data_IF_601504213185
#
_entry.id   IF_601504213185
#
_cell.length_a   1.000
_cell.length_b   1.000
_cell.length_c   1.000
_cell.angle_alpha   90.00
_cell.angle_beta   90.00
_cell.angle_gamma   90.00
#
_symmetry.space_group_name_H-M   'P 1'
#
loop_
_entity.id
_entity.type
_entity.pdbx_description
1 polymer ?
#
# COMPACT_ATOMS: atom_id res chain seq x y z
N UNK A 1 -49.08 -22.07 -77.08
CA UNK A 1 -50.29 -21.38 -75.47
C UNK A 1 -49.48 -21.92 -74.51
N UNK A 2 -49.55 -23.43 -74.09
CA UNK A 2 -49.31 -23.56 -72.90
C UNK A 2 -47.65 -24.15 -72.35
N UNK A 3 -46.61 -23.90 -73.79
CA UNK A 3 -45.45 -23.99 -73.63
C UNK A 3 -44.72 -22.47 -73.52
N UNK A 4 -45.72 -21.33 -74.14
CA UNK A 4 -45.24 -19.85 -73.11
C UNK A 4 -45.42 -19.82 -72.39
N UNK A 5 -46.78 -20.04 -71.45
CA UNK A 5 -46.80 -19.81 -70.25
C UNK A 5 -45.55 -20.80 -68.72
N UNK A 6 -45.81 -21.95 -69.97
CA UNK A 6 -44.20 -22.98 -69.23
C UNK A 6 -43.23 -21.76 -69.10
N UNK A 7 -42.79 -21.68 -70.19
CA UNK A 7 -41.40 -20.32 -70.50
C UNK A 7 -41.41 -18.92 -69.88
N UNK A 8 -43.01 -18.41 -69.65
CA UNK A 8 -42.88 -17.17 -68.58
C UNK A 8 -42.67 -17.64 -67.35
N UNK A 9 -43.24 -19.22 -66.71
CA UNK A 9 -42.92 -19.27 -65.20
C UNK A 9 -41.54 -19.76 -65.30
N UNK A 10 -40.64 -20.73 -66.25
CA UNK A 10 -39.46 -20.92 -65.77
C UNK A 10 -39.00 -19.41 -65.59
N UNK A 11 -39.12 -18.40 -66.46
CA UNK A 11 -38.47 -17.58 -66.71
C UNK A 11 -38.48 -16.11 -65.10
N UNK A 12 -40.09 -16.22 -64.69
CA UNK A 12 -40.58 -15.92 -63.23
C UNK A 12 -39.28 -16.40 -62.47
N UNK A 13 -39.59 -17.96 -62.41
CA UNK A 13 -38.86 -18.67 -60.58
C UNK A 13 -36.94 -18.30 -61.10
N UNK A 14 -36.60 -17.94 -62.67
CA UNK A 14 -34.98 -17.39 -62.97
C UNK A 14 -34.93 -15.98 -62.03
N UNK A 15 -36.10 -15.16 -62.38
CA UNK A 15 -35.81 -13.74 -61.68
C UNK A 15 -35.99 -13.67 -60.56
N UNK A 16 -36.80 -14.70 -59.92
CA UNK A 16 -36.99 -15.15 -58.45
C UNK A 16 -35.63 -15.64 -57.89
N UNK A 17 -35.14 -16.58 -58.14
CA UNK A 17 -34.03 -16.81 -57.62
C UNK A 17 -32.44 -15.47 -57.79
N UNK A 18 -32.37 -15.20 -58.77
CA UNK A 18 -31.58 -14.00 -58.99
C UNK A 18 -31.92 -12.82 -57.98
N UNK A 19 -32.98 -12.34 -57.73
CA UNK A 19 -33.32 -11.48 -56.40
C UNK A 19 -33.10 -12.21 -55.22
N UNK A 20 -32.86 -13.27 -54.78
CA UNK A 20 -32.99 -13.57 -53.97
C UNK A 20 -31.60 -14.17 -53.61
N UNK A 21 -30.84 -14.70 -54.50
CA UNK A 21 -29.35 -14.18 -54.95
C UNK A 21 -28.52 -12.94 -55.08
N UNK A 22 -29.45 -12.10 -55.20
CA UNK A 22 -28.81 -10.92 -54.86
C UNK A 22 -29.24 -9.90 -53.80
N UNK A 23 -29.87 -10.74 -53.18
CA UNK A 23 -30.64 -9.97 -51.75
C UNK A 23 -29.35 -11.16 -50.53
N UNK A 24 -29.05 -12.13 -50.54
CA UNK A 24 -27.97 -13.02 -49.54
C UNK A 24 -26.63 -12.36 -50.33
N UNK A 25 -26.85 -11.82 -51.24
CA UNK A 25 -25.32 -10.98 -51.63
C UNK A 25 -25.16 -9.63 -50.79
N UNK A 26 -26.12 -8.98 -50.35
CA UNK A 26 -26.33 -7.89 -49.42
C UNK A 26 -26.56 -8.45 -47.96
N UNK A 27 -26.50 -9.53 -47.99
CA UNK A 27 -26.47 -10.25 -46.59
C UNK A 27 -25.55 -10.63 -45.78
N UNK A 28 -24.63 -11.12 -47.02
CA UNK A 28 -23.46 -11.44 -46.69
C UNK A 28 -22.47 -9.99 -47.09
N UNK A 29 -22.84 -9.08 -47.47
CA UNK A 29 -21.46 -8.00 -47.51
C UNK A 29 -22.28 -7.26 -46.09
N UNK A 30 -22.99 -6.79 -45.67
CA UNK A 30 -23.34 -6.60 -44.16
C UNK A 30 -22.54 -7.52 -43.27
N UNK A 31 -22.90 -9.13 -42.91
CA UNK A 31 -22.58 -9.98 -41.95
C UNK A 31 -20.82 -9.40 -42.27
N UNK A 32 -20.33 -8.73 -43.66
CA UNK A 32 -18.78 -9.20 -43.48
C UNK A 32 -18.54 -7.57 -42.96
N UNK A 33 -19.16 -6.43 -43.04
CA UNK A 33 -18.98 -5.22 -42.60
C UNK A 33 -19.14 -5.51 -40.96
N UNK A 34 -20.12 -6.20 -40.30
CA UNK A 34 -20.65 -6.59 -39.26
C UNK A 34 -19.29 -7.02 -38.45
N UNK A 35 -18.40 -7.96 -38.77
CA UNK A 35 -17.76 -9.11 -38.65
C UNK A 35 -15.83 -7.96 -38.63
N UNK A 36 -16.12 -7.18 -39.97
CA UNK A 36 -15.00 -6.12 -39.88
C UNK A 36 -15.20 -5.31 -38.53
N UNK A 37 -16.04 -4.76 -38.20
CA UNK A 37 -16.67 -3.52 -37.01
C UNK A 37 -16.52 -4.54 -35.64
N UNK A 38 -16.70 -5.50 -35.40
CA UNK A 38 -16.71 -6.60 -34.40
C UNK A 38 -14.91 -6.92 -34.10
N UNK A 39 -14.07 -6.98 -35.38
CA UNK A 39 -12.56 -7.44 -35.43
C UNK A 39 -11.80 -5.56 -35.09
N UNK A 40 -12.55 -4.94 -35.71
CA UNK A 40 -11.86 -3.24 -34.80
C UNK A 40 -12.21 -3.38 -33.30
N UNK A 41 -13.63 -3.35 -32.67
CA UNK A 41 -13.84 -3.25 -31.25
C UNK A 41 -12.99 -3.81 -30.77
N UNK A 42 -12.96 -5.45 -31.31
CA UNK A 42 -11.52 -6.61 -30.31
C UNK A 42 -10.08 -5.73 -30.07
N UNK A 43 -9.88 -5.50 -31.16
CA UNK A 43 -8.62 -5.09 -31.53
C UNK A 43 -8.35 -3.49 -30.28
N UNK A 44 -9.35 -2.89 -30.02
CA UNK A 44 -9.44 -1.69 -29.60
C UNK A 44 -9.49 -1.99 -28.27
N UNK A 45 -10.04 -3.21 -28.21
CA UNK A 45 -10.28 -3.73 -25.85
C UNK A 45 -8.89 -4.09 -25.89
N UNK A 46 -7.83 -4.72 -26.96
CA UNK A 46 -7.05 -5.49 -26.97
C UNK A 46 -5.92 -4.31 -25.94
N UNK A 47 -5.68 -3.29 -26.97
CA UNK A 47 -5.11 -1.73 -26.96
C UNK A 47 -5.04 -1.35 -25.59
N UNK A 48 -6.61 -1.18 -25.14
CA UNK A 48 -6.97 -0.26 -23.79
C UNK A 48 -6.60 -1.81 -22.69
N UNK A 49 -6.78 -2.97 -23.10
CA UNK A 49 -6.07 -3.87 -21.93
C UNK A 49 -4.94 -3.59 -21.70
N UNK A 50 -3.59 -3.22 -22.89
CA UNK A 50 -2.55 -3.59 -22.51
C UNK A 50 -2.13 -2.27 -22.29
N UNK A 51 -2.98 -0.95 -22.60
CA UNK A 51 -2.70 0.47 -21.79
C UNK A 51 -3.07 0.30 -20.24
N UNK A 52 -4.13 -0.58 -19.47
CA UNK A 52 -4.30 -0.99 -18.16
C UNK A 52 -2.96 -1.54 -17.70
N UNK A 53 -3.03 -2.61 -17.82
CA UNK A 53 -1.28 -3.07 -17.33
C UNK A 53 -0.18 -2.66 -17.14
N UNK A 54 0.28 -1.41 -19.07
CA UNK A 54 0.97 -0.70 -18.33
C UNK A 54 0.89 0.53 -17.11
N UNK A 55 -0.17 0.69 -17.00
CA UNK A 55 -0.82 1.67 -16.10
C UNK A 55 -0.94 1.02 -14.84
N UNK A 56 -0.92 -0.01 -14.49
CA UNK A 56 -0.90 -1.07 -13.35
C UNK A 56 0.46 -1.24 -13.07
N UNK A 57 1.12 -1.42 -13.58
CA UNK A 57 2.72 -1.54 -13.67
C UNK A 57 3.31 -0.34 -13.30
N UNK A 58 2.98 1.21 -13.38
CA UNK A 58 3.67 1.71 -13.26
C UNK A 58 3.16 2.40 -11.64
N UNK A 59 1.75 2.09 -11.89
CA UNK A 59 1.46 2.44 -10.15
C UNK A 59 1.94 1.44 -8.84
N UNK A 60 2.33 0.05 -9.34
CA UNK A 60 3.17 -0.67 -8.75
C UNK A 60 4.38 -0.15 -8.22
N UNK A 61 5.13 0.47 -9.61
CA UNK A 61 6.47 0.64 -9.44
C UNK A 61 6.46 2.55 -8.18
N UNK A 62 5.49 3.18 -8.15
CA UNK A 62 4.94 4.10 -7.76
C UNK A 62 5.06 3.98 -6.09
N UNK A 63 4.06 3.12 -6.10
CA UNK A 63 3.63 2.21 -4.38
C UNK A 63 5.08 1.48 -3.40
N UNK A 64 6.08 0.64 -5.04
CA UNK A 64 7.74 0.63 -4.31
C UNK A 64 8.48 1.94 -3.76
N UNK A 65 8.00 2.81 -5.05
CA UNK A 65 9.57 3.92 -4.66
C UNK A 65 8.82 5.01 -3.23
N UNK A 66 7.48 4.87 -2.86
CA UNK A 66 7.20 5.50 -1.44
C UNK A 66 7.29 4.68 -0.22
N UNK A 67 7.07 3.32 -0.63
CA UNK A 67 7.55 2.38 0.41
C UNK A 67 8.96 2.50 0.59
N UNK A 68 9.75 2.31 -0.20
CA UNK A 68 11.33 2.92 0.14
C UNK A 68 11.68 4.27 0.64
N UNK A 69 11.36 5.20 0.18
CA UNK A 69 10.73 6.47 0.70
C UNK A 69 10.77 6.69 2.34
N UNK A 70 9.73 5.54 2.42
CA UNK A 70 9.30 6.02 4.21
C UNK A 70 10.02 5.36 5.04
N UNK A 71 10.32 3.96 4.39
CA UNK A 71 11.64 3.35 5.37
C UNK A 71 13.00 4.19 5.34
N UNK A 72 13.30 4.77 4.04
CA UNK A 72 14.32 5.90 4.47
C UNK A 72 13.93 6.85 5.48
N UNK A 73 13.15 7.48 5.40
CA UNK A 73 12.41 8.35 6.61
C UNK A 73 12.10 7.59 8.04
N UNK A 74 12.00 6.36 7.78
CA UNK A 74 12.01 6.18 9.19
C UNK A 74 13.59 5.89 10.43
N UNK A 75 14.35 5.24 8.89
CA UNK A 75 15.66 5.29 9.19
C UNK A 75 16.64 6.79 9.44
N UNK A 76 16.09 7.70 8.90
CA UNK A 76 16.76 9.36 9.29
C UNK A 76 16.30 9.64 10.52
N UNK A 77 15.17 9.49 11.09
CA UNK A 77 14.63 9.89 12.07
C UNK A 77 14.95 9.09 13.11
N UNK A 78 15.44 7.14 13.03
CA UNK A 78 16.06 6.95 14.26
C UNK A 78 17.58 7.57 14.51
N UNK A 79 18.21 7.84 13.20
CA UNK A 79 19.66 8.38 13.49
C UNK A 79 19.51 9.77 13.89
N UNK A 80 18.62 10.79 13.42
CA UNK A 80 18.24 11.91 13.88
C UNK A 80 18.03 11.61 15.91
N UNK A 81 17.23 10.66 16.15
CA UNK A 81 17.34 10.70 17.49
C UNK A 81 18.46 10.34 18.37
N UNK A 82 19.12 9.52 17.82
CA UNK A 82 20.43 8.80 18.58
C UNK A 82 21.34 9.89 18.87
N UNK A 83 21.32 10.82 17.79
CA UNK A 83 22.27 11.60 17.76
C UNK A 83 21.70 12.73 18.69
N UNK A 84 20.69 12.92 18.72
CA UNK A 84 20.26 14.03 19.90
C UNK A 84 20.41 13.51 21.19
N UNK A 85 19.91 12.04 21.51
CA UNK A 85 20.48 11.61 22.80
C UNK A 85 21.97 11.67 22.89
N UNK A 86 22.89 11.35 22.31
CA UNK A 86 24.47 11.34 22.17
C UNK A 86 24.90 12.82 22.65
N UNK A 87 24.37 14.09 21.89
CA UNK A 87 24.20 15.17 22.17
C UNK A 87 24.05 15.63 23.45
N UNK A 88 22.63 15.21 23.93
CA UNK A 88 22.37 15.18 25.56
C UNK A 88 23.42 14.81 26.34
N UNK A 89 23.86 13.07 26.02
CA UNK A 89 24.98 12.82 27.00
C UNK A 89 25.96 13.22 27.39
N UNK A 90 26.79 14.15 26.22
CA UNK A 90 28.01 14.50 26.00
C UNK A 90 27.45 16.14 26.95
N UNK A 91 26.93 17.00 26.98
CA UNK A 91 26.36 18.21 27.14
C UNK A 91 26.81 18.19 28.64
N UNK A 92 25.76 16.87 29.09
CA UNK A 92 25.52 15.98 30.49
C UNK A 92 26.97 15.67 30.88
N UNK A 93 28.17 15.69 30.48
CA UNK A 93 29.62 15.18 30.84
C UNK A 93 30.25 16.70 31.06
N UNK A 94 30.25 17.43 29.98
CA UNK A 94 30.92 18.44 29.76
C UNK A 94 30.63 18.84 31.09
N UNK A 95 29.45 19.45 31.91
CA UNK A 95 28.66 19.88 32.62
C UNK A 95 29.05 19.43 33.93
N UNK A 96 29.32 18.08 34.07
CA UNK A 96 30.00 17.31 35.41
C UNK A 96 31.39 17.51 35.57
N UNK A 97 32.17 17.13 34.75
CA UNK A 97 33.45 18.18 34.44
C UNK A 97 33.58 19.53 34.66
N UNK A 98 33.13 20.57 34.14
CA UNK A 98 33.06 21.59 34.76
C UNK A 98 33.04 22.11 36.07
N UNK A 99 31.73 20.98 36.89
CA UNK A 99 31.68 21.54 38.41
C UNK A 99 32.71 20.43 39.43
N UNK A 100 33.21 20.00 38.72
CA UNK A 100 34.59 19.40 39.18
C UNK A 100 35.58 20.03 39.44
N UNK A 101 36.13 20.65 38.31
CA UNK A 101 36.90 21.59 38.15
C UNK A 101 36.51 22.78 39.26
N UNK A 102 35.96 23.44 39.00
CA UNK A 102 34.94 24.81 40.00
C UNK A 102 35.50 24.17 41.42
N UNK A 103 34.74 23.21 41.70
CA UNK A 103 35.28 22.51 42.99
C UNK A 103 36.62 22.34 43.38
N UNK A 104 37.85 22.07 42.28
CA UNK A 104 39.00 21.78 42.74
C UNK A 104 39.73 23.55 42.98
N UNK A 105 39.73 23.43 41.85
CA UNK A 105 39.90 25.57 41.79
C UNK A 105 39.85 26.29 43.01
N UNK A 106 38.52 26.17 43.75
CA UNK A 106 37.88 26.46 45.21
C UNK A 106 38.89 26.09 45.87
N UNK A 107 38.72 24.63 46.16
CA UNK A 107 39.32 23.78 47.44
C UNK A 107 40.70 24.37 47.30
N UNK A 108 41.66 24.87 46.24
CA UNK A 108 43.57 25.33 46.15
C UNK A 108 43.17 26.37 46.49
N UNK A 109 42.87 27.45 45.94
CA UNK A 109 42.43 28.74 46.35
C UNK A 109 42.36 28.74 47.94
N UNK A 110 41.47 28.27 48.42
CA UNK A 110 41.08 27.97 49.85
C UNK A 110 42.73 27.47 50.71
N UNK A 111 43.45 26.43 50.15
CA UNK A 111 44.78 25.81 50.32
C UNK A 111 45.51 26.41 50.17
N UNK A 112 45.49 27.95 49.16
CA UNK A 112 46.99 28.93 48.51
C UNK A 112 46.74 30.30 49.21
N UNK A 113 45.95 30.22 51.00
CA UNK A 113 45.96 31.42 51.22
C UNK A 113 47.77 31.89 51.62
N UNK A 114 47.84 32.63 51.72
CA UNK A 114 49.08 33.16 51.77
C UNK A 114 50.92 33.04 51.37
N UNK A 115 51.11 33.21 50.63
CA UNK A 115 53.22 33.21 50.23
C UNK A 115 53.03 31.51 49.73
N UNK A 116 52.92 31.30 48.56
CA UNK A 116 53.30 29.92 47.70
C UNK A 116 55.25 30.09 47.47
N UNK A 117 55.79 30.95 47.82
CA UNK A 117 57.39 30.85 47.91
C UNK A 117 57.95 30.51 49.51
N UNK A 118 57.23 30.47 50.32
CA UNK A 118 56.86 29.91 51.80
C UNK A 118 56.67 28.11 52.51
N UNK A 119 56.30 27.71 50.95
CA UNK A 119 55.30 26.51 50.92
C UNK A 119 56.36 25.44 51.35
N UNK A 120 56.29 24.67 51.96
CA UNK A 120 57.36 23.33 51.79
C UNK A 120 57.57 22.52 50.40
N UNK A 121 58.62 22.25 49.71
CA UNK A 121 58.59 22.13 48.35
C UNK A 121 57.22 20.52 47.79
N UNK A 122 56.86 19.62 49.11
CA UNK A 122 55.63 18.53 48.84
C UNK A 122 54.34 19.40 48.36
N UNK A 123 54.07 20.26 49.03
CA UNK A 123 52.91 21.38 48.48
C UNK A 123 53.39 21.91 47.26
N UNK A 124 54.32 22.78 46.81
CA UNK A 124 55.05 23.02 45.68
C UNK A 124 54.69 22.02 44.57
N UNK A 125 55.44 20.56 44.49
CA UNK A 125 54.85 20.18 43.42
C UNK A 125 53.78 19.01 43.57
N UNK A 126 52.63 19.06 44.59
CA UNK A 126 51.39 19.25 44.28
C UNK A 126 50.54 20.01 43.52
N UNK A 127 50.52 21.27 43.78
CA UNK A 127 50.50 22.43 43.62
C UNK A 127 50.78 22.12 41.46
N UNK A 128 51.23 21.97 41.26
CA UNK A 128 52.70 21.55 40.00
C UNK A 128 51.91 20.13 39.71
N UNK A 129 51.54 19.17 40.19
CA UNK A 129 50.88 18.27 39.34
C UNK A 129 49.57 18.39 39.25
N UNK A 130 49.03 19.36 39.86
CA UNK A 130 47.67 19.62 39.97
C UNK A 130 47.05 20.64 39.02
N UNK A 131 48.11 21.74 38.78
CA UNK A 131 48.36 22.72 37.15
C UNK A 131 48.25 21.72 35.85
N UNK A 132 49.14 20.82 36.29
CA UNK A 132 48.97 19.83 34.70
C UNK A 132 47.79 19.65 34.84
N UNK A 133 46.88 18.81 36.18
CA UNK A 133 45.54 18.13 36.01
C UNK A 133 44.70 18.97 35.39
N UNK A 134 44.72 20.25 35.70
CA UNK A 134 43.58 21.15 35.41
C UNK A 134 43.86 21.78 33.46
N UNK A 135 45.37 21.48 33.42
CA UNK A 135 45.68 21.65 31.67
C UNK A 135 44.96 20.88 30.95
N UNK A 136 45.14 19.30 31.25
CA UNK A 136 44.92 18.28 30.91
C UNK A 136 43.27 18.37 31.11
N UNK A 137 42.53 18.50 32.12
CA UNK A 137 40.90 18.86 32.17
C UNK A 137 40.32 19.68 31.20
N UNK A 138 41.17 21.05 31.00
CA UNK A 138 40.87 21.74 30.32
C UNK A 138 41.29 21.59 28.60
N UNK A 139 42.44 20.76 27.79
CA UNK A 139 41.81 20.11 26.77
C UNK A 139 41.29 19.00 26.91
N UNK A 140 40.45 18.38 27.69
CA UNK A 140 39.26 17.42 27.51
C UNK A 140 38.44 18.62 27.21
N UNK A 141 38.31 19.34 28.12
CA UNK A 141 37.34 19.99 27.34
C UNK A 141 36.48 20.85 26.59
N UNK A 142 37.39 21.62 25.82
CA UNK A 142 37.98 21.66 24.60
C UNK A 142 37.15 20.66 23.51
N UNK A 143 38.00 19.40 23.85
CA UNK A 143 38.02 18.40 22.67
C UNK A 143 36.68 17.96 22.81
N UNK A 144 35.76 17.84 23.96
CA UNK A 144 34.20 17.70 24.24
C UNK A 144 33.57 18.80 23.69
N UNK A 145 34.06 20.43 23.48
CA UNK A 145 33.24 21.23 22.99
C UNK A 145 33.43 21.32 21.76
N UNK A 146 34.42 20.67 21.31
CA UNK A 146 34.78 20.50 19.37
C UNK A 146 33.81 19.27 18.93
N UNK A 147 33.57 18.36 19.93
CA UNK A 147 32.64 17.14 19.46
C UNK A 147 31.36 17.34 19.24
N UNK A 148 31.05 18.70 20.66
CA UNK A 148 29.55 18.92 20.44
C UNK A 148 29.32 19.68 19.44
N UNK A 149 30.28 20.48 18.86
CA UNK A 149 30.12 21.31 18.04
C UNK A 149 29.89 20.24 16.35
N UNK A 150 30.60 19.90 16.26
CA UNK A 150 30.36 18.11 14.98
C UNK A 150 29.33 18.36 15.07
N UNK A 151 28.65 17.64 16.14
CA UNK A 151 27.48 16.97 16.26
C UNK A 151 26.05 17.53 15.99
N UNK A 152 26.25 18.97 16.74
CA UNK A 152 25.10 20.25 16.12
C UNK A 152 25.45 20.19 14.46
N UNK A 153 26.50 20.59 14.07
CA UNK A 153 26.42 20.81 12.56
C UNK A 153 26.09 19.63 11.59
N UNK A 154 26.53 18.44 12.44
CA UNK A 154 25.56 16.98 11.59
C UNK A 154 23.81 17.32 11.79
N UNK A 155 23.60 17.31 13.15
CA UNK A 155 22.17 17.65 12.87
C UNK A 155 21.24 18.24 12.50
N UNK A 156 22.41 19.74 12.09
CA UNK A 156 21.96 20.81 10.89
C UNK A 156 21.54 19.98 9.38
N UNK A 157 22.63 19.39 9.13
CA UNK A 157 22.69 18.43 7.96
C UNK A 157 21.99 17.26 7.81
N UNK A 158 21.56 16.89 8.77
CA UNK A 158 20.82 15.67 9.25
C UNK A 158 19.12 16.80 8.75
N UNK A 159 18.73 17.25 9.34
CA UNK A 159 17.88 18.57 9.44
C UNK A 159 17.17 18.69 7.68
N UNK A 160 18.53 19.24 7.20
CA UNK A 160 18.32 19.58 6.07
C UNK A 160 18.11 18.58 4.82
N UNK A 161 18.72 17.56 5.14
CA UNK A 161 17.94 16.05 4.44
C UNK A 161 16.71 15.73 4.56
N UNK A 162 16.35 16.05 6.14
CA UNK A 162 15.31 15.71 5.81
C UNK A 162 14.06 16.66 5.41
N UNK A 163 14.04 17.94 5.62
CA UNK A 163 13.01 19.37 4.90
C UNK A 163 13.50 18.69 3.46
N UNK A 164 14.60 18.84 2.61
CA UNK A 164 14.70 17.78 1.21
C UNK A 164 14.13 16.63 1.06
N UNK A 165 13.96 15.53 1.92
CA UNK A 165 13.10 14.49 1.21
C UNK A 165 11.91 14.77 1.82
N UNK A 166 11.14 15.44 2.59
CA UNK A 166 9.50 16.03 2.52
C UNK A 166 9.41 16.99 1.20
N UNK A 167 10.01 17.81 0.91
CA UNK A 167 9.72 18.53 -0.18
C UNK A 167 9.30 17.39 -1.86
N UNK A 168 10.52 16.53 -1.30
CA UNK A 168 10.42 15.54 -2.72
C UNK A 168 9.42 14.82 -2.48
N UNK A 169 9.14 14.16 -1.40
CA UNK A 169 8.01 13.31 -0.80
C UNK A 169 6.58 14.47 -1.56
N UNK A 170 6.15 15.42 -1.02
CA UNK A 170 5.35 16.17 -1.42
C UNK A 170 5.04 16.36 -2.91
N UNK A 171 5.62 16.57 -3.53
CA UNK A 171 5.89 16.60 -5.42
C UNK A 171 5.69 15.76 -5.46
N UNK A 172 6.03 14.10 -5.14
CA UNK A 172 5.56 12.79 -5.39
C UNK A 172 4.37 12.92 -5.28
N UNK A 173 3.70 13.13 -4.06
CA UNK A 173 2.40 13.20 -3.48
C UNK A 173 1.23 13.96 -4.77
N UNK A 174 2.08 14.94 -5.27
CA UNK A 174 1.24 15.80 -6.01
C UNK A 174 1.18 15.46 -7.66
N UNK A 175 2.24 14.74 -8.16
CA UNK A 175 2.02 14.22 -9.33
C UNK A 175 1.02 12.73 -9.57
N UNK A 176 1.70 11.84 -8.40
CA UNK A 176 0.46 10.96 -7.88
C UNK A 176 -0.89 11.16 -8.23
N UNK A 177 -1.10 12.52 -7.54
CA UNK A 177 -2.79 13.28 -7.10
C UNK A 177 -3.25 13.89 -8.97
N UNK A 178 -1.97 13.80 -9.65
CA UNK A 178 -2.72 14.27 -11.15
C UNK A 178 -3.00 13.18 -11.81
N UNK A 179 -1.99 11.98 -11.44
CA UNK A 179 -1.77 11.00 -12.20
C UNK A 179 -3.05 10.09 -12.28
N UNK A 180 -3.51 10.20 -10.96
CA UNK A 180 -5.03 9.58 -10.61
C UNK A 180 -6.50 10.14 -11.54
N UNK A 181 -6.24 11.99 -11.50
CA UNK A 181 -7.28 12.53 -12.04
C UNK A 181 -6.97 12.40 -13.61
N UNK A 182 -6.11 12.34 -14.24
CA UNK A 182 -5.90 12.13 -15.64
C UNK A 182 -6.35 10.84 -15.82
N UNK A 183 -6.26 9.55 -15.23
CA UNK A 183 -6.79 8.03 -15.03
C UNK A 183 -8.00 8.03 -14.71
N UNK A 184 -8.57 9.05 -14.29
CA UNK A 184 -10.33 9.18 -13.96
C UNK A 184 -10.80 9.61 -15.00
N UNK A 185 -10.22 10.79 -15.79
CA UNK A 185 -10.56 11.18 -16.77
C UNK A 185 -10.96 10.33 -17.98
N UNK A 186 -9.88 9.88 -18.30
CA UNK A 186 -9.89 8.62 -19.11
C UNK A 186 -10.92 7.48 -18.82
N UNK A 187 -10.61 7.04 -17.62
CA UNK A 187 -11.91 6.00 -17.79
C UNK A 187 -13.80 6.53 -17.64
N UNK A 188 -13.52 8.06 -17.26
CA UNK A 188 -14.50 8.40 -17.95
C UNK A 188 -15.13 8.86 -19.38
N UNK A 189 -13.86 9.41 -19.75
CA UNK A 189 -13.76 9.32 -21.57
C UNK A 189 -14.21 7.91 -22.17
N UNK A 190 -13.42 6.69 -21.75
CA UNK A 190 -14.10 5.52 -22.19
C UNK A 190 -15.20 4.88 -21.50
N UNK A 191 -15.74 5.46 -20.59
CA UNK A 191 -17.23 5.19 -19.79
C UNK A 191 -18.61 5.43 -20.95
N UNK A 192 -17.69 6.88 -21.79
CA UNK A 192 -18.92 7.83 -22.59
C UNK A 192 -18.74 7.23 -24.14
N UNK A 193 -17.72 7.00 -24.34
CA UNK A 193 -17.27 6.03 -25.44
C UNK A 193 -18.72 4.59 -25.35
N UNK A 194 -18.37 4.11 -25.04
CA UNK A 194 -18.74 2.57 -24.48
C UNK A 194 -20.36 2.45 -24.41
N UNK A 195 -21.00 3.79 -23.61
CA UNK A 195 -22.26 4.29 -23.46
C UNK A 195 -22.45 4.40 -25.19
N UNK A 196 -21.68 5.21 -25.71
CA UNK A 196 -22.91 5.79 -27.21
C UNK A 196 -22.68 4.63 -28.09
N UNK A 197 -21.58 3.51 -27.59
CA UNK A 197 -21.11 2.48 -28.83
C UNK A 197 -22.85 1.84 -28.63
N UNK A 198 -23.29 1.43 -27.04
CA UNK A 198 -24.30 0.84 -26.32
C UNK A 198 -25.19 1.38 -27.41
N UNK A 199 -25.77 2.33 -27.21
CA UNK A 199 -26.72 3.43 -27.74
C UNK A 199 -26.89 3.05 -29.55
N UNK A 200 -25.83 3.28 -30.01
CA UNK A 200 -25.42 2.11 -30.88
C UNK A 200 -26.32 1.45 -32.05
N UNK A 201 -25.85 0.27 -31.29
CA UNK A 201 -25.96 -1.29 -30.97
C UNK A 201 -27.30 -1.52 -30.66
N UNK A 202 -27.66 -0.57 -29.60
CA UNK A 202 -29.67 -0.76 -29.69
C UNK A 202 -30.74 -0.02 -30.58
N UNK A 203 -29.88 0.94 -31.47
CA UNK A 203 -31.04 1.15 -32.43
C UNK A 203 -30.71 0.69 -33.66
N UNK A 204 -29.40 -0.01 -34.07
CA UNK A 204 -29.10 -0.57 -34.85
C UNK A 204 -30.12 -1.99 -34.87
N UNK A 205 -30.11 -2.70 -33.74
CA UNK A 205 -31.66 -4.03 -33.54
C UNK A 205 -32.54 -3.73 -33.61
N UNK A 206 -32.75 -2.48 -33.11
CA UNK A 206 -34.57 -1.51 -33.39
C UNK A 206 -34.58 -1.76 -35.10
N UNK A 207 -33.57 -1.02 -35.59
CA UNK A 207 -34.08 -1.31 -37.26
C UNK A 207 -33.94 -2.83 -38.10
N UNK A 208 -33.39 -3.65 -37.54
CA UNK A 208 -32.87 -4.98 -37.88
C UNK A 208 -34.48 -5.42 -37.28
N UNK A 209 -35.14 -5.26 -36.23
CA UNK A 209 -36.53 -5.60 -35.63
C UNK A 209 -37.57 -5.28 -36.45
N UNK A 210 -37.31 -3.99 -37.25
CA UNK A 210 -38.35 -3.10 -37.71
C UNK A 210 -38.44 -3.78 -39.38
N UNK A 211 -37.39 -4.08 -39.55
CA UNK A 211 -37.02 -4.59 -41.25
C UNK A 211 -37.38 -6.19 -41.36
N UNK A 212 -37.06 -6.77 -40.09
CA UNK A 212 -38.01 -8.41 -39.62
C UNK A 212 -39.67 -8.19 -39.67
N UNK A 213 -40.33 -7.16 -39.21
CA UNK A 213 -41.94 -7.28 -39.02
C UNK A 213 -41.99 -6.60 -40.27
N UNK A 214 -41.43 -5.79 -41.59
CA UNK A 214 -42.16 -5.60 -42.47
C UNK A 214 -41.94 -6.37 -43.55
N UNK A 215 -40.90 -7.52 -43.74
CA UNK A 215 -40.40 -8.39 -43.79
C UNK A 215 -41.90 -9.32 -44.09
N UNK A 216 -41.74 -9.88 -42.24
CA UNK A 216 -43.09 -10.45 -41.74
C UNK A 216 -44.40 -10.16 -42.90
N UNK A 217 -44.83 -8.93 -42.76
CA UNK A 217 -45.76 -8.32 -43.12
C UNK A 217 -46.19 -8.29 -44.91
N UNK A 218 -45.21 -8.15 -45.62
CA UNK A 218 -45.19 -8.60 -46.98
C UNK A 218 -45.42 -10.43 -47.31
N UNK A 219 -44.84 -10.81 -46.48
CA UNK A 219 -44.94 -12.83 -46.33
C UNK A 219 -46.88 -12.95 -46.02
N UNK A 220 -46.97 -11.93 -45.06
CA UNK A 220 -48.63 -12.50 -45.03
C UNK A 220 -49.66 -11.63 -46.31
N UNK A 221 -49.08 -10.64 -46.69
CA UNK A 221 -50.00 -9.70 -47.98
C UNK A 221 -49.60 -11.16 -49.17
N UNK A 222 -48.32 -11.45 -49.66
CA UNK A 222 -48.24 -12.26 -50.38
C UNK A 222 -48.72 -13.90 -50.26
N UNK A 223 -49.08 -14.11 -49.32
CA UNK A 223 -50.20 -15.26 -48.87
C UNK A 223 -51.27 -15.08 -48.89
N UNK A 224 -51.81 -14.44 -49.49
CA UNK A 224 -53.68 -14.06 -49.59
C UNK A 224 -53.87 -14.45 -51.18
N UNK A 225 -53.16 -14.36 -51.93
CA UNK A 225 -52.73 -14.06 -53.34
C UNK A 225 -53.13 -15.58 -54.16
N UNK A 226 -52.08 -16.50 -53.67
CA UNK A 226 -51.95 -17.79 -53.91
C UNK A 226 -53.17 -18.98 -53.87
N UNK A 227 -53.68 -19.17 -54.99
CA UNK A 227 -54.71 -20.04 -54.71
C UNK A 227 -54.11 -21.47 -54.04
N UNK A 228 -54.85 -22.74 -53.46
CA UNK A 228 -53.80 -24.16 -53.17
C UNK A 228 -54.02 -24.90 -54.59
N UNK A 229 -53.15 -25.18 -56.02
CA UNK A 229 -53.01 -26.20 -56.71
C UNK A 229 -52.33 -27.41 -56.05
N UNK A 230 -53.22 -28.31 -55.80
CA UNK A 230 -52.77 -29.25 -55.13
C UNK A 230 -51.84 -30.72 -56.63
N UNK A 231 -50.98 -30.88 -55.53
CA UNK A 231 -50.31 -32.22 -56.32
C UNK A 231 -49.75 -32.76 -56.27
N UNK A 232 -50.26 -33.92 -55.93
CA UNK A 232 -49.40 -35.09 -55.23
C UNK A 232 -48.72 -35.76 -56.34
N UNK A 233 -47.53 -36.71 -55.16
CA UNK A 233 -46.24 -37.65 -56.13
C UNK A 233 -45.13 -37.32 -55.54
N UNK A 234 -44.93 -38.22 -54.48
CA UNK A 234 -44.28 -39.78 -54.39
C UNK A 234 -43.29 -40.37 -55.13
N UNK A 235 -42.01 -40.44 -54.07
CA UNK A 235 -40.73 -41.69 -53.94
C UNK A 235 -39.42 -40.82 -54.80
N UNK A 236 -38.79 -41.87 -54.16
CA UNK A 236 -37.71 -41.54 -53.50
C UNK A 236 -36.14 -42.06 -54.09
N UNK A 237 -35.06 -41.84 -53.21
CA UNK A 237 -33.72 -42.46 -53.50
C UNK A 237 -32.44 -41.93 -54.20
N UNK A 238 -31.33 -41.97 -52.75
CA UNK A 238 -30.58 -42.02 -53.69
C UNK A 238 -29.52 -41.17 -52.45
N UNK A 239 -28.36 -41.40 -51.95
CA UNK A 239 -27.00 -40.99 -51.42
C UNK A 239 -26.43 -41.80 -52.40
N UNK A 240 -25.12 -41.10 -53.18
CA UNK A 240 -24.17 -40.80 -52.12
C UNK A 240 -22.78 -39.53 -51.97
N UNK A 241 -22.13 -39.45 -51.44
CA UNK A 241 -20.83 -39.30 -51.22
C UNK A 241 -20.16 -37.80 -51.96
N UNK A 242 -18.90 -37.49 -51.65
CA UNK A 242 -17.33 -37.20 -52.10
C UNK A 242 -17.24 -35.59 -52.17
N UNK A 243 -15.94 -36.19 -51.44
CA UNK A 243 -14.65 -35.06 -51.07
C UNK A 243 -14.55 -33.68 -51.04
N UNK A 244 -13.71 -33.54 -49.86
CA UNK A 244 -12.51 -33.48 -50.01
C UNK A 244 -11.50 -32.23 -51.07
N UNK A 245 -12.20 -30.94 -50.31
CA UNK A 245 -10.72 -30.02 -50.44
C UNK A 245 -9.60 -29.47 -49.81
N UNK A 246 -8.89 -30.51 -49.59
CA UNK A 246 -7.06 -29.58 -49.68
C UNK A 246 -7.40 -29.25 -50.46
N UNK A 247 -6.72 -27.67 -50.77
CA UNK A 247 -5.59 -27.26 -51.35
C UNK A 247 -4.81 -25.88 -50.30
N UNK A 248 -3.72 -26.16 -49.79
CA UNK A 248 -2.64 -25.41 -50.49
C UNK A 248 -2.38 -24.20 -50.02
N UNK A 249 -1.65 -24.52 -48.92
CA UNK A 249 -0.13 -23.13 -48.81
C UNK A 249 -0.01 -22.49 -49.55
N UNK A 250 0.53 -20.97 -49.11
CA UNK A 250 0.90 -19.74 -50.05
C UNK A 250 1.08 -19.18 -48.36
N UNK A 251 2.87 -19.61 -48.17
CA UNK A 251 3.84 -18.08 -47.55
C UNK A 251 3.40 -16.94 -47.14
N UNK A 252 4.06 -16.69 -45.55
CA UNK A 252 4.84 -15.77 -44.84
C UNK A 252 5.56 -14.70 -45.96
N UNK A 253 5.41 -13.41 -45.87
CA UNK A 253 6.48 -12.81 -45.38
C UNK A 253 5.91 -12.57 -44.16
N UNK A 254 7.19 -12.38 -43.75
CA UNK A 254 8.99 -11.55 -42.79
C UNK A 254 8.77 -10.04 -43.90
N UNK A 255 8.89 -9.70 -42.94
CA UNK A 255 9.15 -8.20 -42.69
C UNK A 255 10.26 -7.92 -41.43
N UNK A 256 11.73 -8.00 -41.87
CA UNK A 256 12.75 -7.13 -40.99
C UNK A 256 12.17 -5.70 -41.27
N UNK A 257 12.01 -5.01 -39.95
CA UNK A 257 12.85 -3.71 -40.37
C UNK A 257 13.46 -3.90 -38.50
N UNK A 258 14.92 -3.17 -39.04
CA UNK A 258 16.07 -3.03 -38.16
C UNK A 258 15.79 -1.33 -37.25
N UNK A 259 15.86 -1.18 -36.13
CA UNK A 259 16.30 0.25 -35.61
C UNK A 259 17.43 -0.07 -33.87
N UNK A 260 18.03 -0.19 -34.46
CA UNK A 260 19.42 -0.30 -33.47
C UNK A 260 19.97 1.38 -33.14
N UNK A 261 20.60 1.70 -32.20
CA UNK A 261 21.24 2.34 -31.66
C UNK A 261 20.64 3.65 -30.92
N UNK A 262 21.32 3.73 -29.31
CA UNK A 262 22.14 2.90 -28.84
C UNK A 262 22.28 2.95 -27.34
N UNK A 263 23.32 2.41 -27.04
CA UNK A 263 23.68 1.93 -25.34
C UNK A 263 24.74 2.66 -25.02
N UNK A 264 24.99 3.74 -24.17
CA UNK A 264 26.36 3.75 -23.10
C UNK A 264 25.47 3.70 -21.66
N UNK A 265 25.77 2.38 -20.70
CA UNK A 265 27.11 2.12 -20.56
C UNK A 265 27.35 3.03 -19.00
N UNK A 266 27.28 2.23 -18.15
CA UNK A 266 27.65 2.19 -16.65
C UNK A 266 27.61 1.09 -15.96
N UNK A 267 28.59 -0.21 -15.98
CA UNK A 267 28.55 -1.18 -15.04
C UNK A 267 29.13 -0.04 -13.40
N UNK A 268 28.36 -0.89 -12.35
CA UNK A 268 29.01 -0.87 -11.06
C UNK A 268 28.21 -2.16 -10.46
N UNK A 269 29.47 -2.81 -10.00
CA UNK A 269 29.32 -4.84 -9.30
C UNK A 269 28.46 -4.55 -7.55
N UNK A 270 28.37 -5.79 -7.39
CA UNK A 270 28.66 -6.32 -6.15
C UNK A 270 26.92 -6.16 -5.39
N UNK A 271 26.35 -6.82 -4.17
CA UNK A 271 26.88 -8.15 -3.68
C UNK A 271 25.86 -8.51 -3.41
N UNK A 272 25.54 -9.94 -3.29
CA UNK A 272 24.97 -11.19 -2.29
C UNK A 272 23.42 -10.44 -2.18
N UNK A 273 22.59 -11.37 -1.94
CA UNK A 273 22.28 -12.72 -2.10
C UNK A 273 21.27 -13.38 -1.14
N UNK A 274 19.75 -13.68 -0.97
CA UNK A 274 19.07 -14.64 -0.78
C UNK A 274 18.06 -14.75 -1.03
N UNK A 275 18.00 -16.17 -1.30
CA UNK A 275 16.35 -16.93 -2.02
C UNK A 275 15.38 -17.81 -1.20
N UNK A 276 14.82 -16.77 -0.74
CA UNK A 276 13.83 -18.34 0.16
C UNK A 276 12.96 -18.13 -0.40
N UNK A 277 12.64 -20.05 -0.96
CA UNK A 277 11.20 -20.34 -1.41
C UNK A 277 10.29 -20.05 -0.64
N UNK A 278 9.32 -19.48 -1.02
CA UNK A 278 7.65 -19.42 -0.29
C UNK A 278 7.16 -20.61 -0.86
N UNK A 279 6.61 -21.50 0.07
CA UNK A 279 5.66 -22.79 -0.61
C UNK A 279 4.09 -22.27 0.30
N UNK A 280 3.37 -22.39 -0.59
CA UNK A 280 2.07 -22.12 -0.10
C UNK A 280 0.91 -23.25 0.07
N UNK A 281 0.50 -23.44 1.37
CA UNK A 281 -0.56 -24.42 1.87
C UNK A 281 -2.01 -23.42 1.66
N UNK A 282 -2.55 -23.77 0.82
CA UNK A 282 -4.37 -23.74 0.78
C UNK A 282 -4.83 -24.87 1.57
N UNK A 283 -5.50 -24.53 3.21
CA UNK A 283 -6.67 -25.06 3.79
C UNK A 283 -7.48 -23.93 4.25
N UNK A 284 -8.82 -24.33 3.14
CA UNK A 284 -10.21 -23.60 3.53
C UNK A 284 -10.62 -23.79 4.52
N UNK A 285 -10.71 -23.03 6.21
CA UNK A 285 -11.43 -24.02 7.29
C UNK A 285 -12.79 -22.79 6.97
N UNK A 286 -14.04 -23.42 6.92
CA UNK A 286 -15.35 -22.24 6.95
C UNK A 286 -15.66 -22.72 8.23
N UNK A 287 -15.20 -21.48 8.53
CA UNK A 287 -16.18 -21.13 9.94
C UNK A 287 -17.75 -20.23 10.05
N UNK A 288 -18.19 -21.46 11.28
CA UNK A 288 -19.61 -20.83 10.52
C UNK A 288 -19.67 -19.88 12.30
N UNK A 289 -20.52 -18.51 11.99
CA UNK A 289 -20.22 -17.80 12.88
C UNK A 289 -22.14 -17.91 13.70
N UNK A 290 -21.86 -18.49 15.03
CA UNK A 290 -23.15 -18.47 15.80
C UNK A 290 -22.84 -17.51 16.75
N UNK A 291 -24.01 -16.46 16.47
CA UNK A 291 -23.75 -15.73 17.05
C UNK A 291 -25.03 -15.62 18.49
N UNK A 292 -24.27 -15.86 19.55
CA UNK A 292 -24.47 -16.27 20.81
C UNK A 292 -24.74 -14.94 21.99
N UNK A 293 -25.79 -14.41 21.29
CA UNK A 293 -25.64 -13.02 22.69
C UNK A 293 -26.16 -13.48 24.09
N UNK A 294 -25.00 -13.28 24.67
CA UNK A 294 -24.82 -13.18 26.24
C UNK A 294 -23.58 -12.09 26.87
N UNK A 295 -24.43 -11.53 27.49
CA UNK A 295 -23.81 -10.00 28.37
C UNK A 295 -23.18 -10.82 29.23
N UNK A 296 -21.84 -10.58 29.38
CA UNK A 296 -21.00 -11.58 30.48
C UNK A 296 -20.16 -9.96 31.23
N UNK A 297 -20.35 -10.18 32.37
CA UNK A 297 -19.22 -9.27 33.09
C UNK A 297 -17.73 -9.09 33.06
N UNK A 298 -17.16 -8.25 32.72
CA UNK A 298 -16.09 -7.94 32.20
C UNK A 298 -14.61 -8.13 33.37
N UNK A 299 -15.65 -8.11 34.86
CA UNK A 299 -14.90 -8.32 36.28
C UNK A 299 -14.04 -9.38 36.87
N UNK A 300 -13.82 -10.27 35.87
CA UNK A 300 -13.33 -11.95 36.04
C UNK A 300 -11.90 -12.18 35.17
N UNK A 301 -11.52 -11.43 34.20
CA UNK A 301 -10.29 -11.82 33.47
C UNK A 301 -9.37 -11.23 34.00
N UNK A 302 -8.97 -10.00 35.41
CA UNK A 302 -8.43 -9.22 35.25
C UNK A 302 -6.98 -10.34 36.70
N UNK A 303 -7.78 -11.49 36.76
CA UNK A 303 -7.23 -12.41 37.86
C UNK A 303 -6.68 -13.24 37.44
N UNK A 304 -7.64 -13.76 36.50
CA UNK A 304 -6.44 -14.87 36.12
C UNK A 304 -5.39 -14.70 34.88
N UNK A 305 -5.49 -13.26 34.07
CA UNK A 305 -4.00 -13.13 33.22
C UNK A 305 -2.80 -13.09 33.82
N UNK A 306 -2.93 -12.29 35.50
CA UNK A 306 -1.91 -12.21 36.34
C UNK A 306 -1.28 -13.47 36.45
N UNK A 307 -2.22 -14.59 37.42
CA UNK A 307 -1.38 -15.74 37.63
C UNK A 307 -1.24 -16.37 36.16
N UNK A 308 -1.34 -16.46 35.16
CA UNK A 308 -0.79 -17.04 33.80
C UNK A 308 0.18 -16.52 33.55
N UNK A 309 0.66 -15.86 33.87
CA UNK A 309 1.89 -14.81 33.44
C UNK A 309 3.29 -15.50 34.13
N UNK A 310 3.13 -15.59 35.73
CA UNK A 310 3.70 -16.14 36.69
C UNK A 310 4.39 -17.10 36.29
N UNK A 311 4.07 -18.41 35.42
CA UNK A 311 4.52 -19.79 35.00
C UNK A 311 5.35 -19.93 34.23
N UNK A 312 5.56 -18.54 33.60
CA UNK A 312 6.46 -19.20 31.83
C UNK A 312 7.78 -19.19 31.97
N UNK A 313 8.41 -20.10 31.54
CA UNK A 313 10.13 -20.76 31.47
C UNK A 313 10.51 -19.77 30.76
N UNK A 314 11.72 -19.02 31.72
CA UNK A 314 12.77 -18.19 31.17
C UNK A 314 13.54 -18.24 29.84
N UNK A 315 13.29 -18.50 28.83
CA UNK A 315 13.69 -18.89 28.14
C UNK A 315 13.93 -18.23 26.58
N UNK A 316 15.40 -17.78 26.07
CA UNK A 316 15.60 -17.42 24.52
C UNK A 316 14.87 -16.40 24.38
N UNK A 317 15.47 -15.56 24.30
CA UNK A 317 14.39 -13.73 23.34
C UNK A 317 15.04 -14.24 21.62
N UNK A 318 14.80 -14.60 21.02
CA UNK A 318 15.07 -14.56 19.59
C UNK A 318 13.87 -15.17 18.36
N UNK A 319 13.38 -14.42 17.89
CA UNK A 319 11.92 -14.56 17.29
C UNK A 319 10.36 -14.15 17.83
N UNK A 320 10.06 -12.56 17.72
CA UNK A 320 8.65 -12.20 17.37
C UNK A 320 7.85 -13.13 16.64
N UNK A 321 7.27 -14.30 16.45
CA UNK A 321 6.48 -14.69 15.76
C UNK A 321 5.24 -14.10 15.98
N UNK A 322 4.94 -14.10 14.41
CA UNK A 322 3.47 -13.37 14.05
C UNK A 322 1.98 -14.15 15.23
N UNK A 323 1.69 -12.87 15.65
CA UNK A 323 0.25 -12.86 16.46
C UNK A 323 -0.63 -13.05 15.90
N UNK A 324 -0.26 -15.17 16.14
CA UNK A 324 -1.08 -15.79 15.68
C UNK A 324 -2.82 -15.69 16.31
N UNK A 325 -3.55 -15.19 15.56
CA UNK A 325 -5.34 -15.00 16.30
C UNK A 325 -5.47 -14.02 17.16
N UNK A 326 -4.87 -13.20 16.93
CA UNK A 326 -5.44 -12.07 17.98
C UNK A 326 -6.25 -10.63 16.87
N UNK A 327 -6.85 -10.89 16.98
CA UNK A 327 -8.26 -9.88 16.00
C UNK A 327 -7.46 -8.87 15.78
N UNK A 328 -6.82 -8.03 14.85
CA UNK A 328 -6.09 -6.74 13.95
C UNK A 328 -7.49 -5.88 15.33
N UNK A 329 -9.05 -6.13 14.72
CA UNK A 329 -10.19 -5.36 15.42
C UNK A 329 -10.14 -5.26 16.40
N UNK A 330 -9.93 -6.15 17.50
CA UNK A 330 -9.75 -5.99 18.96
C UNK A 330 -7.87 -5.59 19.51
N UNK A 331 -6.98 -5.41 18.40
CA UNK A 331 -6.14 -4.53 18.82
C UNK A 331 -6.29 -3.63 18.86
N UNK A 332 -7.14 -3.08 17.51
CA UNK A 332 -7.17 -1.66 17.06
C UNK A 332 -8.09 -0.87 18.10
N UNK A 333 -9.20 -1.51 18.45
CA UNK A 333 -10.25 -0.84 19.53
C UNK A 333 -9.80 -0.89 20.63
N UNK A 334 -8.37 -1.81 21.28
CA UNK A 334 -8.05 -2.10 22.21
C UNK A 334 -7.07 -0.04 22.62
N UNK A 335 -6.04 -0.17 21.61
CA UNK A 335 -5.02 1.04 21.73
C UNK A 335 -5.78 2.17 21.70
N UNK A 336 -6.98 2.47 20.63
CA UNK A 336 -7.37 3.84 20.12
C UNK A 336 -8.19 3.87 21.74
N UNK A 337 -9.28 2.99 22.05
CA UNK A 337 -9.28 3.44 23.91
C UNK A 337 -8.52 3.77 24.75
N UNK A 338 -7.46 2.85 24.67
CA UNK A 338 -6.15 4.00 25.88
C UNK A 338 -5.83 5.23 25.10
N UNK A 339 -5.46 5.83 23.81
CA UNK A 339 -4.87 6.78 23.78
C UNK A 339 -6.34 7.81 24.15
N UNK A 340 -7.59 7.30 23.56
CA UNK A 340 -8.64 8.11 24.09
C UNK A 340 -8.39 8.47 25.48
N UNK A 341 -8.49 7.80 26.41
CA UNK A 341 -8.19 7.62 27.64
C UNK A 341 -7.28 8.45 28.37
N UNK A 342 -6.08 8.68 27.64
CA UNK A 342 -5.46 9.40 27.53
C UNK A 342 -4.90 10.86 27.47
N UNK A 343 -5.55 11.21 25.92
CA UNK A 343 -6.32 12.66 25.67
C UNK A 343 -6.87 12.74 26.56
N UNK A 344 -8.26 12.52 26.90
CA UNK A 344 -9.03 12.88 27.71
C UNK A 344 -8.97 12.73 28.92
N UNK A 345 -7.67 12.56 29.25
CA UNK A 345 -7.16 12.80 30.83
C UNK A 345 -7.98 12.14 31.82
N UNK A 346 -8.92 10.85 30.99
CA UNK A 346 -8.95 10.05 32.01
C UNK A 346 -8.23 8.87 32.88
N UNK A 347 -7.99 8.91 34.08
CA UNK A 347 -6.65 8.37 34.80
C UNK A 347 -7.13 6.86 34.86
N UNK A 348 -8.57 7.26 35.43
CA UNK A 348 -8.87 5.51 35.67
C UNK A 348 -9.18 4.59 34.72
N UNK A 349 -9.71 5.35 33.58
CA UNK A 349 -9.61 4.42 32.37
C UNK A 349 -8.18 3.86 31.87
N UNK A 350 -7.62 4.64 31.57
CA UNK A 350 -6.15 4.67 30.96
C UNK A 350 -5.03 3.41 31.55
N UNK A 351 -5.46 3.19 32.91
CA UNK A 351 -5.01 3.08 34.07
C UNK A 351 -5.17 0.98 34.14
N UNK A 352 -6.29 1.01 33.48
CA UNK A 352 -7.47 -0.10 33.67
C UNK A 352 -7.32 -0.95 32.65
N UNK A 353 -6.66 0.33 31.00
CA UNK A 353 -6.53 -0.54 29.63
C UNK A 353 -5.08 -1.07 29.39
N UNK A 354 -4.23 0.04 30.74
CA UNK A 354 -2.81 -0.72 30.43
C UNK A 354 -2.69 -1.67 30.64
N UNK A 355 -3.11 -3.06 31.41
CA UNK A 355 -2.47 -4.16 31.04
C UNK A 355 -3.10 -5.10 29.70
N UNK A 356 -4.14 -4.25 29.65
CA UNK A 356 -4.39 -5.15 28.30
C UNK A 356 -3.23 -4.23 26.90
N UNK A 357 -2.92 -3.26 27.10
CA UNK A 357 -2.39 -2.53 25.77
C UNK A 357 -0.58 -3.50 25.82
N UNK A 358 -0.24 -3.26 27.58
CA UNK A 358 0.81 -4.14 27.89
C UNK A 358 0.89 -5.68 26.64
N UNK A 359 -0.42 -6.15 27.10
CA UNK A 359 -0.17 -7.85 26.83
C UNK A 359 -0.35 -7.72 24.99
N UNK A 360 -1.06 -6.88 24.27
CA UNK A 360 -1.14 -6.54 22.79
C UNK A 360 0.03 -6.14 21.96
N UNK A 361 0.95 -5.47 22.82
CA UNK A 361 2.13 -5.06 22.52
C UNK A 361 3.09 -6.55 22.99
N UNK A 362 3.10 -7.29 23.91
CA UNK A 362 3.93 -8.25 24.33
C UNK A 362 4.78 -7.74 24.48
N UNK A 363 4.33 -6.43 25.51
CA UNK A 363 5.40 -5.74 26.63
C UNK A 363 6.50 -6.41 27.44
N UNK A 364 7.71 -6.34 27.70
CA UNK A 364 8.38 -6.85 28.82
C UNK A 364 7.87 -6.14 29.93
N UNK A 365 8.03 -6.72 31.25
CA UNK A 365 8.04 -6.50 32.66
C UNK A 365 8.29 -5.08 32.56
N UNK A 366 9.86 -4.74 32.38
CA UNK A 366 10.20 -3.55 31.90
C UNK A 366 9.81 -2.34 31.33
N UNK A 367 9.19 -2.87 30.40
CA UNK A 367 8.88 -1.95 29.52
C UNK A 367 7.29 -1.31 29.78
N UNK A 368 6.25 -2.24 30.29
CA UNK A 368 5.44 -2.03 31.24
C UNK A 368 5.44 -1.01 32.43
N UNK A 369 6.47 -1.11 33.21
CA UNK A 369 6.92 -0.41 33.96
C UNK A 369 7.54 0.81 33.84
N UNK A 370 7.88 0.85 33.08
CA UNK A 370 8.32 2.11 31.64
C UNK A 370 7.00 3.14 31.29
N UNK A 371 6.10 2.46 30.81
CA UNK A 371 4.70 2.81 29.93
C UNK A 371 4.63 3.41 31.43
N UNK A 372 3.81 2.33 32.42
CA UNK A 372 3.45 3.29 33.51
C UNK A 372 4.19 4.41 34.41
N UNK A 373 5.30 4.82 34.43
CA UNK A 373 6.18 5.99 34.76
C UNK A 373 5.78 6.75 34.07
N UNK A 374 5.90 6.68 32.84
CA UNK A 374 5.57 8.09 31.97
C UNK A 374 4.37 8.29 32.10
N UNK A 375 3.18 7.44 32.29
CA UNK A 375 2.01 7.68 32.41
C UNK A 375 1.17 8.49 33.63
N UNK A 376 2.23 8.07 35.05
CA UNK A 376 2.21 8.75 36.27
C UNK A 376 2.84 10.13 35.96
N UNK A 377 4.06 10.73 35.24
CA UNK A 377 4.84 11.91 35.13
C UNK A 377 3.78 12.56 33.95
N UNK A 378 2.94 12.35 33.27
CA UNK A 378 2.18 12.86 32.34
C UNK A 378 0.57 13.20 32.78
N UNK A 379 0.20 12.83 33.98
CA UNK A 379 -0.60 12.82 34.19
C UNK A 379 -0.98 14.42 34.75
N UNK A 380 -2.06 15.17 34.31
CA UNK A 380 -1.97 16.58 34.95
C UNK A 380 -2.23 17.11 36.10
N UNK A 381 -1.33 18.10 36.74
CA UNK A 381 -1.19 18.05 38.05
C UNK A 381 -2.20 18.53 38.66
N UNK A 382 -3.36 18.69 37.92
CA UNK A 382 -5.20 18.86 38.67
C UNK A 382 -5.56 17.77 39.45
N UNK A 383 -5.05 16.81 39.29
CA UNK A 383 -5.25 15.20 39.64
C UNK A 383 -4.27 14.88 41.05
N UNK A 384 -3.14 15.12 40.89
CA UNK A 384 -2.30 15.24 41.75
C UNK A 384 -2.39 15.85 43.01
N UNK A 385 -2.29 16.79 42.94
CA UNK A 385 -2.60 18.10 44.25
C UNK A 385 -4.23 17.16 44.69
N UNK A 386 -5.26 17.13 43.76
CA UNK A 386 -6.17 16.35 44.79
C UNK A 386 -6.05 15.24 45.03
N UNK A 387 -5.41 14.46 44.51
CA UNK A 387 -5.25 12.78 45.33
C UNK A 387 -3.92 13.46 46.59
N UNK A 388 -2.93 14.37 46.93
CA UNK A 388 -2.29 14.80 47.89
C UNK A 388 -3.51 15.61 48.74
N UNK A 389 -4.13 16.03 48.27
CA UNK A 389 -4.63 17.00 49.47
C UNK A 389 -6.15 15.80 50.04
N UNK A 390 -6.40 14.80 49.41
CA UNK A 390 -7.66 14.10 49.79
C UNK A 390 -7.24 13.08 50.44
N UNK A 391 -4.82 12.68 50.81
CA UNK A 391 -4.30 12.27 51.83
C UNK A 391 -4.49 12.56 52.62
N UNK A 392 -4.12 13.94 52.72
CA UNK A 392 -4.26 15.02 54.07
C UNK A 392 -5.32 15.12 54.66
N UNK A 393 -6.56 15.28 54.28
CA UNK A 393 -7.93 15.30 54.52
C UNK A 393 -7.82 13.94 55.50
N UNK A 394 -7.51 12.85 54.83
CA UNK A 394 -7.89 11.39 56.21
C UNK A 394 -6.91 11.05 56.94
N UNK A 395 -5.83 12.12 57.70
CA UNK A 395 -4.83 11.87 58.24
C UNK A 395 -5.41 12.89 59.32
N UNK A 396 -6.51 13.65 59.48
CA UNK A 396 -6.86 14.42 60.41
C UNK A 396 -8.07 14.32 61.06
N UNK A 397 -8.65 13.01 60.22
CA UNK A 397 -10.11 12.12 61.16
C UNK A 397 -8.89 11.06 61.94
#
# INVERSE_FOLDING_TARGET
MAELRSAEASLAERDAALAAAAGLREQLGELARERGQLEHHKQRVAELEAGKADLEGQLAGLAALVAALEARLRDATAQGAAASAAAELAASTAAKAQAAVGEQVAARLAAAGRNRALWPHAAQHEVEQLEQQLEALQESLDGARADLAASRQQLQQEQQEQAGLQHRLQDAETALAQAERDASLRVAELQSTLQSCQADASSLQEQLQQLEQQQQQQQALGRQGSTPSARRGSLPLASPGSAGSQQLLHSSPFMHSSGTLGCTGLVHTSSTGSVVAVGSPRVAHKWQAQNKVGGGSLYGVADSAVEAAAHLPVGSCNERDEVGGVDLVYVKNVVLKFLEAVMAGKAGERDALLPAVAAVLQATPAEFGAMRRVLAATAPPSTQMLGVLGRLANLTS
#
